data_IF_749272216015
#
_entry.id   IF_749272216015
#
_cell.length_a   1.000
_cell.length_b   1.000
_cell.length_c   1.000
_cell.angle_alpha   90.00
_cell.angle_beta   90.00
_cell.angle_gamma   90.00
#
_symmetry.space_group_name_H-M   'P 1'
#
loop_
_entity.id
_entity.type
_entity.pdbx_description
1 polymer ?
#
# COMPACT_ATOMS: atom_id res chain seq x y z
N UNK A 1 -3.40 21.03 -7.86
CA UNK A 1 -3.85 20.29 -8.46
C UNK A 1 -5.24 21.10 -9.11
N UNK A 2 -5.56 21.40 -10.61
CA UNK A 2 -6.62 22.06 -10.84
C UNK A 2 -7.67 22.26 -10.37
N UNK A 3 -8.21 23.46 -10.36
CA UNK A 3 -9.57 24.02 -9.81
C UNK A 3 -11.03 22.99 -10.11
N UNK A 4 -10.72 21.45 -10.69
CA UNK A 4 -11.65 20.75 -11.65
C UNK A 4 -12.45 19.98 -10.13
N UNK A 5 -13.70 20.01 -9.79
CA UNK A 5 -14.33 19.17 -8.95
C UNK A 5 -14.42 17.69 -9.10
N UNK A 6 -13.86 16.55 -8.85
CA UNK A 6 -13.49 15.24 -8.83
C UNK A 6 -14.57 14.17 -8.00
N UNK A 7 -14.85 13.56 -8.59
CA UNK A 7 -15.84 12.22 -7.70
C UNK A 7 -14.97 10.65 -8.54
N UNK A 8 -15.21 9.46 -7.50
CA UNK A 8 -14.40 8.67 -7.50
C UNK A 8 -15.13 7.55 -6.73
N UNK A 9 -14.34 6.00 -6.78
CA UNK A 9 -15.07 4.84 -6.28
C UNK A 9 -13.36 4.53 -5.42
N UNK A 10 -13.83 4.15 -4.54
CA UNK A 10 -12.89 3.33 -3.25
C UNK A 10 -13.27 1.73 -4.08
N UNK A 11 -12.29 1.02 -4.28
CA UNK A 11 -11.81 -0.31 -4.96
C UNK A 11 -11.16 -1.05 -4.82
N UNK A 12 -10.63 -2.07 -4.05
CA UNK A 12 -9.98 -3.09 -4.18
C UNK A 12 -9.54 -3.32 -4.70
N UNK A 13 -8.45 -4.06 -5.98
CA UNK A 13 -8.18 -5.21 -7.07
C UNK A 13 -8.50 -6.52 -6.53
N UNK A 14 -8.73 -7.01 -5.52
CA UNK A 14 -8.91 -8.06 -4.74
C UNK A 14 -10.54 -8.09 -4.65
N UNK A 15 -11.39 -7.13 -4.52
CA UNK A 15 -12.74 -7.45 -4.46
C UNK A 15 -13.24 -7.29 -6.16
N UNK A 16 -12.88 -7.33 -7.22
CA UNK A 16 -13.57 -7.45 -8.38
C UNK A 16 -14.14 -9.20 -8.59
N UNK A 17 -14.67 -9.15 -8.90
CA UNK A 17 -15.49 -10.46 -9.25
C UNK A 17 -14.73 -11.36 -10.24
N UNK A 18 -14.49 -12.40 -10.17
CA UNK A 18 -13.33 -13.11 -10.73
C UNK A 18 -13.40 -15.13 -10.83
N UNK A 19 -13.25 -15.24 -11.76
CA UNK A 19 -12.85 -17.71 -11.72
C UNK A 19 -11.63 -17.99 -10.79
N UNK A 20 -11.11 -16.63 -10.50
CA UNK A 20 -9.77 -17.42 -9.78
C UNK A 20 -9.90 -17.13 -8.08
N UNK A 21 -10.78 -17.09 -7.40
CA UNK A 21 -11.50 -16.51 -6.42
C UNK A 21 -10.58 -15.20 -5.49
N UNK A 22 -10.26 -14.58 -6.27
CA UNK A 22 -9.78 -13.51 -6.22
C UNK A 22 -9.68 -12.59 -7.50
N UNK A 23 -9.81 -11.23 -7.06
CA UNK A 23 -9.81 -10.25 -8.54
C UNK A 23 -8.60 -9.58 -8.86
N UNK A 24 -8.55 -9.88 -10.23
CA UNK A 24 -7.17 -9.04 -10.32
C UNK A 24 -6.95 -8.41 -11.59
N UNK A 25 -5.96 -8.00 -12.51
CA UNK A 25 -5.54 -7.26 -13.33
C UNK A 25 -6.01 -7.99 -14.83
N UNK A 26 -7.04 -8.05 -14.78
CA UNK A 26 -7.72 -9.53 -16.05
C UNK A 26 -9.19 -8.66 -16.85
N UNK A 27 -9.70 -8.98 -17.16
CA UNK A 27 -10.92 -8.23 -17.66
C UNK A 27 -12.24 -7.91 -17.16
N UNK A 28 -12.12 -8.26 -15.85
CA UNK A 28 -12.91 -7.30 -14.78
C UNK A 28 -12.70 -6.13 -14.53
N UNK A 29 -11.23 -5.82 -14.46
CA UNK A 29 -10.48 -4.60 -14.01
C UNK A 29 -10.57 -3.91 -15.21
N UNK A 30 -11.00 -4.05 -16.48
CA UNK A 30 -11.31 -3.08 -17.95
C UNK A 30 -12.97 -2.58 -17.78
N UNK A 31 -13.33 -3.82 -17.53
CA UNK A 31 -15.24 -3.57 -17.48
C UNK A 31 -15.59 -2.44 -16.41
N UNK A 32 -14.29 -2.45 -14.92
CA UNK A 32 -14.65 -1.67 -13.93
C UNK A 32 -14.26 -0.39 -14.67
N UNK A 33 -13.15 -0.34 -15.26
CA UNK A 33 -12.71 1.29 -15.72
C UNK A 33 -14.17 1.55 -16.66
N UNK A 34 -14.70 0.62 -17.24
CA UNK A 34 -15.44 1.50 -18.93
C UNK A 34 -16.97 1.81 -17.16
N UNK A 35 -17.27 1.06 -16.41
CA UNK A 35 -18.48 1.13 -15.45
C UNK A 35 -17.72 2.85 -14.94
N UNK A 36 -16.83 2.71 -14.56
CA UNK A 36 -16.25 4.08 -13.83
C UNK A 36 -16.76 5.54 -15.14
N UNK A 37 -16.49 5.18 -16.38
CA UNK A 37 -16.12 6.02 -17.34
C UNK A 37 -17.99 6.73 -17.80
N UNK A 38 -18.49 5.24 -17.44
CA UNK A 38 -19.69 5.50 -17.91
C UNK A 38 -20.96 6.00 -16.70
N UNK A 39 -20.10 6.25 -15.75
CA UNK A 39 -20.67 6.56 -14.57
C UNK A 39 -20.29 8.30 -14.00
N UNK A 40 -19.00 8.77 -15.25
CA UNK A 40 -18.39 10.05 -14.78
C UNK A 40 -17.77 9.71 -14.12
N UNK A 41 -16.73 8.91 -13.26
CA UNK A 41 -16.08 8.73 -12.25
C UNK A 41 -14.92 9.00 -12.69
N UNK A 42 -14.14 10.03 -12.35
CA UNK A 42 -12.62 10.47 -12.95
C UNK A 42 -11.57 9.59 -11.95
N UNK A 43 -11.95 9.26 -10.55
CA UNK A 43 -11.08 8.81 -9.90
C UNK A 43 -11.33 7.21 -9.48
N UNK A 44 -10.28 6.27 -9.66
CA UNK A 44 -10.10 5.04 -9.10
C UNK A 44 -9.40 4.76 -8.11
N UNK A 45 -9.86 4.61 -6.41
CA UNK A 45 -8.75 4.68 -5.86
C UNK A 45 -8.70 3.10 -5.36
N UNK A 46 -7.52 2.77 -5.05
CA UNK A 46 -7.04 1.32 -4.28
C UNK A 46 -6.10 1.36 -3.64
N UNK A 47 -6.57 0.30 -2.83
CA UNK A 47 -5.26 0.14 -1.73
C UNK A 47 -3.65 -0.52 -1.74
N UNK A 48 -2.91 -0.03 -1.00
CA UNK A 48 -1.60 -0.81 -2.21
C UNK A 48 -1.44 -1.75 -2.64
N UNK A 49 -0.60 -2.04 -3.66
CA UNK A 49 -0.56 -3.25 -4.47
C UNK A 49 0.37 -3.89 -4.31
N UNK A 50 1.25 -3.44 -2.61
CA UNK A 50 2.50 -3.86 -2.41
C UNK A 50 2.21 -6.04 -2.15
N UNK A 51 3.35 -6.47 -2.43
CA UNK A 51 2.86 -8.03 -1.99
C UNK A 51 3.40 -8.28 -0.42
N UNK A 52 2.21 -8.59 -0.49
CA UNK A 52 2.13 -9.01 1.39
C UNK A 52 2.30 -10.62 1.60
N UNK A 53 2.78 -11.12 3.04
CA UNK A 53 2.77 -12.24 3.53
C UNK A 53 1.43 -12.47 4.51
N UNK A 54 0.50 -11.06 4.57
CA UNK A 54 -0.71 -11.28 5.29
C UNK A 54 -2.12 -10.97 4.29
N UNK A 55 -2.66 -11.10 4.58
CA UNK A 55 -4.24 -10.95 4.03
C UNK A 55 -4.07 -9.32 4.30
N UNK A 56 -3.46 -8.11 4.94
CA UNK A 56 -3.57 -6.83 4.82
C UNK A 56 -2.63 -5.99 3.65
N UNK A 57 -2.93 -5.60 2.98
CA UNK A 57 -2.26 -4.87 2.06
C UNK A 57 -1.15 -3.76 2.64
N UNK A 58 -1.46 -3.15 3.77
CA UNK A 58 -0.54 -2.56 4.70
C UNK A 58 0.43 -3.41 5.56
N UNK A 59 0.50 -4.77 5.35
CA UNK A 59 1.58 -5.31 5.72
C UNK A 59 2.86 -6.19 4.54
N UNK A 60 3.26 -5.09 4.11
CA UNK A 60 3.98 -5.64 3.08
C UNK A 60 5.01 -6.05 3.13
N UNK A 61 6.06 -7.45 2.04
CA UNK A 61 7.15 -7.52 2.11
C UNK A 61 8.36 -6.61 1.47
N UNK A 62 7.23 -6.21 0.69
CA UNK A 62 8.18 -4.93 -0.24
C UNK A 62 7.88 -3.54 -0.08
N UNK A 63 8.20 -2.59 -0.14
CA UNK A 63 7.64 -1.39 -0.79
C UNK A 63 8.11 -0.54 -2.10
N UNK A 64 8.00 -1.90 -2.98
CA UNK A 64 8.21 -1.57 -4.70
C UNK A 64 7.82 -3.05 -5.27
N UNK A 65 7.61 -4.38 -4.41
CA UNK A 65 7.35 -5.05 -5.45
C UNK A 65 5.73 -5.32 -5.53
N UNK A 66 4.96 -5.84 -6.53
CA UNK A 66 3.95 -5.99 -6.94
C UNK A 66 3.46 -7.09 -6.08
N UNK A 67 1.69 -7.37 -5.69
CA UNK A 67 1.61 -8.57 -5.21
C UNK A 67 1.07 -9.42 -6.65
N UNK A 68 1.48 -10.27 -6.60
CA UNK A 68 1.77 -11.35 -7.61
C UNK A 68 0.16 -12.52 -7.45
N UNK A 69 -0.63 -12.36 -6.83
CA UNK A 69 -2.42 -12.58 -6.59
C UNK A 69 -3.22 -11.63 -7.73
N UNK A 70 -2.62 -10.61 -8.13
CA UNK A 70 -3.10 -9.76 -8.92
C UNK A 70 -2.52 -9.82 -10.20
N UNK A 71 -2.41 -11.03 -10.26
CA UNK A 71 -1.65 -11.15 -11.85
C UNK A 71 -2.99 -11.92 -12.44
N UNK A 72 -3.31 -11.22 -14.14
CA UNK A 72 -4.43 -12.25 -14.45
C UNK A 72 -3.84 -13.30 -15.60
N UNK A 73 -5.05 -14.29 -14.78
CA UNK A 73 -4.54 -15.21 -16.00
C UNK A 73 -5.11 -15.70 -17.20
N UNK A 74 -6.04 -14.87 -17.48
CA UNK A 74 -6.31 -14.12 -18.75
C UNK A 74 -5.81 -13.89 -19.64
N UNK A 75 -4.83 -12.77 -19.29
CA UNK A 75 -3.50 -12.33 -19.92
C UNK A 75 -2.48 -13.33 -19.97
N UNK A 76 -2.60 -14.22 -19.14
CA UNK A 76 -0.67 -14.97 -19.24
C UNK A 76 -1.40 -16.29 -20.01
N UNK A 77 -2.96 -16.73 -20.45
CA UNK A 77 -3.53 -17.73 -21.32
C UNK A 77 -3.29 -16.88 -22.91
N UNK A 78 -3.45 -15.36 -23.28
CA UNK A 78 -3.18 -14.74 -24.45
C UNK A 78 -2.13 -14.98 -24.61
N UNK A 79 -1.15 -14.91 -24.37
CA UNK A 79 0.06 -14.69 -24.31
C UNK A 79 0.81 -16.45 -24.03
N UNK A 80 0.38 -17.52 -24.72
CA UNK A 80 0.85 -18.68 -24.42
C UNK A 80 1.44 -18.96 -23.24
N UNK A 81 1.61 -18.72 -22.45
CA UNK A 81 1.89 -19.04 -20.87
C UNK A 81 1.17 -20.14 -19.57
N UNK A 82 0.33 -19.88 -20.11
CA UNK A 82 -1.14 -21.07 -20.02
C UNK A 82 -1.95 -21.75 -20.67
N UNK A 83 -2.61 -22.98 -20.63
CA UNK A 83 -3.19 -23.15 -21.42
C UNK A 83 -4.65 -23.37 -20.74
N UNK A 84 -5.68 -24.16 -21.68
CA UNK A 84 -6.90 -23.87 -21.02
C UNK A 84 -6.83 -24.72 -19.89
N UNK A 85 -6.23 -25.87 -19.88
CA UNK A 85 -5.92 -26.89 -18.94
C UNK A 85 -5.41 -26.67 -17.49
N UNK A 86 -4.84 -25.64 -17.60
CA UNK A 86 -3.60 -24.73 -16.57
C UNK A 86 -4.87 -24.28 -15.85
N UNK A 87 -5.93 -23.45 -16.53
CA UNK A 87 -7.38 -22.70 -15.98
C UNK A 87 -8.43 -23.54 -15.16
N UNK A 88 -8.02 -24.83 -15.47
CA UNK A 88 -9.42 -25.63 -14.52
C UNK A 88 -9.16 -25.81 -13.06
N UNK A 89 -9.89 -25.26 -12.23
CA UNK A 89 -9.41 -25.42 -10.75
C UNK A 89 -9.88 -26.72 -10.25
N UNK A 90 -8.95 -27.32 -9.74
CA UNK A 90 -9.01 -28.65 -9.43
C UNK A 90 -9.66 -28.83 -7.93
N UNK A 91 -10.24 -29.89 -7.75
CA UNK A 91 -11.67 -30.10 -6.55
C UNK A 91 -11.31 -29.90 -5.23
N UNK A 92 -9.76 -29.69 -4.93
CA UNK A 92 -9.21 -29.73 -3.62
C UNK A 92 -8.98 -27.88 -3.53
N UNK A 93 -9.51 -27.05 -4.45
CA UNK A 93 -9.48 -25.88 -4.41
C UNK A 93 -11.03 -25.41 -4.01
N UNK A 94 -11.22 -24.50 -2.98
CA UNK A 94 -12.63 -23.72 -2.70
C UNK A 94 -12.46 -22.32 -2.79
N UNK A 95 -13.41 -21.79 -3.47
CA UNK A 95 -13.48 -20.12 -3.92
C UNK A 95 -14.97 -20.16 -3.57
N UNK A 96 -15.18 -19.12 -3.08
CA UNK A 96 -16.50 -18.06 -2.24
C UNK A 96 -16.88 -16.88 -2.95
N UNK A 97 -17.63 -16.79 -3.55
CA UNK A 97 -18.36 -14.95 -4.94
C UNK A 97 -18.39 -14.06 -3.34
N UNK A 98 -18.59 -14.53 -2.30
CA UNK A 98 -18.87 -13.34 -1.34
C UNK A 98 -17.55 -12.80 -0.61
N UNK A 99 -16.49 -12.98 -0.70
CA UNK A 99 -15.12 -13.37 0.01
C UNK A 99 -13.95 -13.86 -0.61
N UNK A 100 -13.05 -13.71 -0.04
CA UNK A 100 -11.26 -14.11 -0.56
C UNK A 100 -11.19 -14.72 0.50
N UNK A 101 -10.87 -16.39 0.14
CA UNK A 101 -10.46 -17.26 0.70
C UNK A 101 -8.58 -17.24 0.43
N UNK A 102 -7.93 -16.48 1.40
CA UNK A 102 -6.97 -15.91 1.13
C UNK A 102 -5.37 -17.40 1.01
N UNK A 103 -5.40 -18.49 1.88
CA UNK A 103 -5.19 -19.37 1.94
C UNK A 103 -5.27 -20.56 0.75
N UNK A 104 -6.02 -20.88 -0.10
CA UNK A 104 -6.86 -21.67 -0.77
C UNK A 104 -6.50 -20.78 -2.34
N UNK A 105 -6.60 -19.60 -2.44
CA UNK A 105 -5.95 -18.86 -3.51
C UNK A 105 -4.61 -18.48 -3.66
N UNK A 106 -3.33 -18.00 -2.59
CA UNK A 106 -2.55 -18.54 -2.28
C UNK A 106 -2.03 -19.74 -3.01
N UNK A 107 -2.29 -20.78 -2.56
CA UNK A 107 -2.20 -21.96 -3.22
C UNK A 107 -1.96 -22.40 -4.28
N UNK A 108 -3.17 -21.91 -4.54
CA UNK A 108 -3.45 -22.28 -6.03
C UNK A 108 -3.24 -21.53 -7.23
N UNK A 109 -2.83 -19.87 -6.87
CA UNK A 109 -1.94 -18.98 -7.72
C UNK A 109 -0.74 -19.25 -7.88
N UNK A 110 -0.15 -19.42 -6.48
CA UNK A 110 1.39 -19.85 -6.98
C UNK A 110 1.45 -20.95 -7.75
N UNK A 111 0.84 -22.23 -7.74
CA UNK A 111 0.98 -23.33 -8.21
C UNK A 111 0.84 -22.91 -10.13
N UNK A 112 -0.59 -22.53 -10.48
CA UNK A 112 -0.36 -21.71 -11.59
C UNK A 112 0.42 -20.77 -12.16
N UNK A 113 1.17 -20.14 -11.49
CA UNK A 113 2.21 -18.97 -11.54
C UNK A 113 3.37 -19.98 -11.71
N UNK A 114 3.75 -20.70 -11.41
CA UNK A 114 4.73 -22.09 -10.96
C UNK A 114 4.82 -22.56 -12.32
N UNK A 115 3.54 -22.81 -12.92
CA UNK A 115 3.91 -23.32 -14.59
C UNK A 115 4.07 -22.29 -15.39
N UNK A 116 3.31 -21.25 -15.30
CA UNK A 116 3.66 -20.00 -16.45
C UNK A 116 4.90 -19.71 -16.49
N UNK A 117 5.77 -19.96 -15.18
CA UNK A 117 7.04 -19.37 -15.25
C UNK A 117 7.94 -20.50 -15.74
N UNK A 118 7.61 -22.06 -15.85
CA UNK A 118 8.01 -23.11 -16.59
C UNK A 118 7.81 -23.00 -17.61
N UNK A 119 7.00 -22.41 -18.36
CA UNK A 119 6.84 -22.38 -19.64
C UNK A 119 7.21 -21.30 -20.67
N UNK A 120 7.37 -20.20 -19.93
CA UNK A 120 8.21 -18.60 -19.83
C UNK A 120 9.48 -18.96 -20.08
N UNK A 121 10.35 -19.62 -19.28
CA UNK A 121 11.57 -19.90 -19.31
C UNK A 121 12.04 -20.87 -21.00
N UNK A 122 11.00 -21.83 -21.35
CA UNK A 122 11.29 -22.13 -22.78
C UNK A 122 10.84 -21.70 -24.03
N UNK A 123 10.30 -20.44 -23.87
CA UNK A 123 9.65 -19.49 -24.42
C UNK A 123 11.31 -18.15 -24.80
N UNK A 124 12.36 -18.41 -25.82
CA UNK A 124 13.27 -17.44 -25.98
C UNK A 124 12.96 -16.06 -26.40
N UNK A 125 11.36 -15.47 -26.44
CA UNK A 125 11.00 -14.14 -26.82
C UNK A 125 10.91 -13.41 -26.10
N UNK A 126 10.38 -13.84 -24.70
CA UNK A 126 10.26 -13.42 -23.14
C UNK A 126 11.67 -13.30 -22.21
N UNK A 127 12.40 -13.86 -22.64
CA UNK A 127 13.53 -13.85 -21.78
C UNK A 127 14.67 -12.68 -22.51
N UNK A 128 14.99 -12.71 -23.58
CA UNK A 128 15.65 -11.80 -23.55
C UNK A 128 15.15 -10.21 -24.09
N UNK A 129 13.79 -9.72 -24.36
CA UNK A 129 13.39 -9.00 -24.70
C UNK A 129 12.29 -8.48 -23.57
N UNK A 130 12.16 -8.61 -22.75
CA UNK A 130 10.96 -8.04 -21.87
C UNK A 130 11.79 -8.76 -20.22
N UNK A 131 11.91 -9.53 -20.32
CA UNK A 131 12.45 -9.84 -18.89
C UNK A 131 14.17 -9.13 -18.39
N UNK A 132 15.12 -9.19 -19.10
CA UNK A 132 16.33 -8.79 -19.36
C UNK A 132 16.46 -7.27 -19.24
N UNK A 133 15.65 -6.76 -19.92
CA UNK A 133 15.54 -4.94 -19.94
C UNK A 133 14.63 -4.53 -18.54
N UNK A 134 13.81 -5.75 -17.99
CA UNK A 134 13.01 -5.12 -16.57
C UNK A 134 13.89 -5.48 -15.44
N UNK A 135 14.73 -6.46 -15.43
CA UNK A 135 15.40 -6.78 -14.80
C UNK A 135 16.78 -5.76 -14.19
N UNK A 136 17.14 -5.08 -15.73
CA UNK A 136 17.88 -3.80 -15.74
C UNK A 136 17.61 -3.08 -15.25
N UNK A 137 16.52 -2.23 -15.38
CA UNK A 137 15.57 -1.09 -15.28
C UNK A 137 15.29 -1.28 -13.33
N UNK A 138 15.12 -2.30 -13.05
CA UNK A 138 14.66 -2.37 -11.61
C UNK A 138 15.57 -3.16 -10.58
N UNK A 139 16.49 -3.13 -11.13
CA UNK A 139 18.19 -3.86 -10.20
C UNK A 139 18.22 -3.29 -8.69
N UNK A 140 18.09 -2.13 -8.92
CA UNK A 140 18.23 -1.60 -7.64
C UNK A 140 17.36 -1.96 -6.18
N UNK A 141 16.05 -2.74 -6.55
CA UNK A 141 15.29 -3.31 -5.30
C UNK A 141 15.27 -4.90 -5.68
N UNK A 142 15.16 -5.39 -7.17
CA UNK A 142 14.69 -6.45 -7.65
C UNK A 142 15.40 -7.34 -6.74
N UNK A 143 16.71 -7.43 -7.34
CA UNK A 143 17.90 -8.38 -6.71
C UNK A 143 17.55 -8.49 -5.17
N UNK A 144 17.29 -7.53 -4.42
CA UNK A 144 17.17 -7.97 -2.98
C UNK A 144 15.78 -8.11 -2.92
N UNK A 145 15.11 -8.08 -3.50
CA UNK A 145 13.69 -8.74 -3.22
C UNK A 145 13.33 -10.09 -3.22
N UNK A 146 14.23 -10.66 -4.42
CA UNK A 146 13.88 -11.72 -4.96
C UNK A 146 15.00 -12.62 -4.41
N UNK A 147 16.10 -12.25 -3.48
CA UNK A 147 16.67 -12.96 -2.74
C UNK A 147 15.91 -13.33 -1.57
N UNK A 148 15.81 -12.05 -1.20
CA UNK A 148 14.62 -12.10 0.49
C UNK A 148 13.55 -13.17 0.15
N UNK A 149 13.20 -13.01 -0.98
CA UNK A 149 11.50 -13.98 -1.19
C UNK A 149 12.26 -15.50 -0.89
N UNK A 150 13.76 -15.85 -1.84
CA UNK A 150 14.01 -16.93 -1.85
C UNK A 150 14.69 -17.43 -0.49
N UNK A 151 15.32 -17.00 0.43
CA UNK A 151 15.40 -17.10 1.82
C UNK A 151 14.58 -17.28 2.55
N UNK A 152 13.35 -16.87 2.40
CA UNK A 152 12.01 -16.36 3.38
C UNK A 152 11.60 -18.02 3.18
N UNK A 153 11.57 -18.02 1.66
CA UNK A 153 11.03 -19.60 1.41
C UNK A 153 12.35 -20.70 1.86
N UNK A 154 12.85 -20.60 2.24
CA UNK A 154 14.08 -21.85 2.59
C UNK A 154 13.80 -21.74 4.32
N UNK A 155 13.58 -20.79 4.58
CA UNK A 155 13.48 -20.75 6.37
C UNK A 155 12.20 -20.45 6.60
N UNK A 156 11.12 -21.21 5.91
CA UNK A 156 10.05 -21.61 6.08
C UNK A 156 9.12 -20.42 6.31
N UNK A 157 8.97 -19.59 5.87
CA UNK A 157 8.07 -18.35 5.93
C UNK A 157 8.33 -17.23 7.04
N UNK A 158 9.75 -17.44 8.07
CA UNK A 158 10.03 -16.65 9.40
C UNK A 158 10.39 -15.59 9.21
N UNK A 159 10.19 -14.62 9.80
CA UNK A 159 10.75 -13.04 10.25
C UNK A 159 12.45 -13.14 9.51
N UNK A 160 12.56 -12.20 8.88
CA UNK A 160 14.34 -11.99 8.45
C UNK A 160 15.39 -11.75 10.03
N UNK A 161 14.34 -11.67 11.05
CA UNK A 161 14.65 -11.18 12.21
C UNK A 161 15.32 -12.19 12.77
N UNK A 162 14.92 -13.25 12.56
CA UNK A 162 15.14 -14.77 13.07
C UNK A 162 15.68 -15.53 12.12
N UNK A 163 16.42 -15.36 10.87
CA UNK A 163 17.04 -16.04 10.42
C UNK A 163 18.61 -16.38 10.41
N UNK A 164 19.36 -17.39 10.31
CA UNK A 164 20.82 -17.48 11.04
C UNK A 164 21.54 -16.67 10.63
N UNK A 165 22.86 -16.00 11.07
CA UNK A 165 23.69 -14.70 11.21
C UNK A 165 23.97 -14.64 10.11
N UNK A 166 24.44 -16.06 9.42
CA UNK A 166 25.17 -16.00 8.09
C UNK A 166 24.07 -14.96 6.90
N UNK A 167 23.07 -15.61 7.50
CA UNK A 167 22.12 -14.98 6.14
C UNK A 167 21.77 -13.37 6.25
N UNK A 168 21.20 -13.06 7.69
CA UNK A 168 20.95 -12.06 8.40
C UNK A 168 22.02 -11.06 8.05
N UNK A 169 22.68 -11.11 8.55
CA UNK A 169 24.60 -10.27 8.19
C UNK A 169 25.46 -10.29 6.83
N UNK A 170 24.78 -10.74 6.07
CA UNK A 170 25.73 -11.12 4.94
C UNK A 170 26.03 -9.86 3.61
N UNK A 171 25.53 -8.68 4.47
CA UNK A 171 26.09 -7.70 3.74
C UNK A 171 27.38 -6.84 4.72
N UNK A 172 28.31 -6.27 3.73
CA UNK A 172 29.36 -5.27 4.82
C UNK A 172 28.89 -4.69 5.78
N UNK A 173 29.29 -4.60 6.91
CA UNK A 173 28.77 -3.19 7.80
C UNK A 173 28.76 -1.91 7.51
N UNK A 174 27.49 -1.52 7.30
CA UNK A 174 27.06 -0.06 7.22
C UNK A 174 27.16 -0.02 9.13
N UNK A 175 27.73 1.53 9.23
CA UNK A 175 27.84 1.77 10.89
C UNK A 175 26.01 1.84 11.21
N UNK A 176 25.60 1.05 11.73
CA UNK A 176 24.52 0.90 12.83
C UNK A 176 23.58 -0.58 13.15
N UNK A 177 24.61 -0.58 14.51
CA UNK A 177 24.10 -1.92 14.88
C UNK A 177 22.74 -2.48 15.44
N UNK A 178 22.29 -3.88 15.56
CA UNK A 178 20.78 -4.43 16.09
C UNK A 178 20.21 -4.02 17.34
N UNK A 179 19.14 -5.08 17.48
CA UNK A 179 18.32 -5.90 16.99
C UNK A 179 16.78 -6.06 17.37
N UNK A 180 16.30 -6.51 17.46
CA UNK A 180 14.60 -6.91 17.06
C UNK A 180 13.81 -5.36 17.26
N UNK A 181 12.58 -5.89 17.70
CA UNK A 181 11.34 -5.20 17.44
C UNK A 181 9.84 -5.53 18.38
N UNK A 182 8.96 -5.00 18.12
CA UNK A 182 8.01 -4.24 17.08
C UNK A 182 6.78 -3.76 16.95
N UNK A 183 6.02 -2.69 16.38
CA UNK A 183 5.18 -2.42 15.44
C UNK A 183 4.42 -3.30 14.26
N UNK A 184 5.62 -4.14 14.02
CA UNK A 184 6.00 -5.02 12.95
C UNK A 184 6.34 -3.83 11.79
N UNK A 185 7.42 -2.56 11.75
CA UNK A 185 7.37 -1.76 11.49
C UNK A 185 8.76 -0.71 11.95
N UNK A 186 9.87 -1.07 11.37
CA UNK A 186 10.74 0.36 11.79
C UNK A 186 10.37 1.55 11.78
N UNK A 187 11.15 2.13 12.92
CA UNK A 187 10.81 4.06 12.21
C UNK A 187 12.24 3.97 11.92
N UNK A 188 11.96 4.94 10.80
CA UNK A 188 13.16 5.91 10.54
C UNK A 188 14.32 6.79 11.00
N UNK A 189 15.10 6.86 10.82
CA UNK A 189 16.15 7.66 11.18
C UNK A 189 16.09 8.87 10.83
N UNK A 190 15.11 9.70 11.17
CA UNK A 190 15.03 11.29 10.52
C UNK A 190 15.67 11.85 10.96
N UNK A 191 16.26 12.37 12.17
CA UNK A 191 17.44 12.51 13.36
C UNK A 191 18.56 12.78 12.92
N UNK A 192 18.99 11.76 12.27
CA UNK A 192 20.17 11.49 11.99
C UNK A 192 20.85 12.32 10.79
N UNK A 193 21.38 13.17 10.91
CA UNK A 193 22.12 14.09 9.83
C UNK A 193 22.78 13.62 8.73
N UNK A 194 23.35 12.14 9.22
CA UNK A 194 24.19 11.32 7.93
C UNK A 194 23.38 10.58 7.11
N UNK A 195 22.61 10.20 8.09
CA UNK A 195 21.94 9.30 6.70
C UNK A 195 20.53 9.95 6.65
N UNK A 196 19.71 11.01 7.14
CA UNK A 196 19.19 12.02 6.32
C UNK A 196 18.77 12.12 4.65
N UNK A 197 20.08 12.27 3.91
CA UNK A 197 19.92 12.43 2.99
C UNK A 197 19.79 10.71 1.95
N UNK A 198 20.09 10.52 2.53
CA UNK A 198 20.38 8.83 1.88
C UNK A 198 18.56 8.12 2.26
N UNK A 199 17.88 8.33 3.02
CA UNK A 199 16.80 8.26 3.54
C UNK A 199 15.47 8.67 2.54
N UNK A 200 15.63 10.43 2.70
CA UNK A 200 15.43 11.22 1.50
C UNK A 200 15.55 10.82 -0.13
N UNK A 201 16.29 10.40 -0.50
CA UNK A 201 16.82 9.18 -1.49
C UNK A 201 15.44 8.28 -1.75
N UNK A 202 15.70 7.39 -0.61
CA UNK A 202 14.96 6.33 -0.49
C UNK A 202 13.90 6.50 -0.59
N UNK A 203 13.16 7.57 -0.39
CA UNK A 203 11.41 7.65 -0.11
C UNK A 203 11.20 8.40 -1.66
N UNK A 204 12.40 9.35 -2.17
CA UNK A 204 11.94 10.01 -3.42
C UNK A 204 11.94 8.55 -4.45
N UNK A 205 13.17 7.27 -4.22
CA UNK A 205 13.08 6.28 -5.20
C UNK A 205 11.50 5.39 -4.55
N UNK A 206 10.89 5.18 -3.77
CA UNK A 206 9.74 4.85 -3.37
C UNK A 206 8.63 5.71 -3.97
N UNK A 207 8.31 6.79 -4.32
CA UNK A 207 7.32 7.53 -4.29
C UNK A 207 7.35 7.65 -6.54
N UNK A 208 8.48 7.49 -7.25
CA UNK A 208 8.61 7.19 -8.20
C UNK A 208 8.44 5.93 -8.64
N UNK A 209 8.83 4.95 -7.74
CA UNK A 209 8.01 3.59 -8.49
C UNK A 209 6.67 3.31 -8.04
N UNK A 210 6.20 4.18 -7.24
CA UNK A 210 4.22 3.99 -6.87
C UNK A 210 4.10 4.74 -8.15
N UNK A 211 4.47 5.82 -8.47
CA UNK A 211 3.80 6.65 -9.38
C UNK A 211 3.87 6.20 -10.90
N UNK A 212 4.94 5.24 -10.83
CA UNK A 212 5.13 3.98 -12.22
C UNK A 212 3.80 3.58 -12.49
N UNK A 213 2.93 3.43 -11.76
CA UNK A 213 1.64 2.94 -12.12
C UNK A 213 0.13 3.89 -11.38
N UNK A 214 0.22 4.58 -10.54
CA UNK A 214 -0.51 5.01 -10.14
C UNK A 214 -0.55 7.00 -9.93
N UNK A 215 -1.44 7.28 -10.61
CA UNK A 215 -1.71 9.14 -10.18
C UNK A 215 -1.46 9.82 -9.23
N UNK A 216 -1.91 9.64 -8.68
CA UNK A 216 -1.35 10.47 -6.92
C UNK A 216 -1.67 9.16 -5.79
N UNK A 217 -0.65 9.32 -5.28
CA UNK A 217 -0.19 8.34 -4.16
C UNK A 217 -0.92 9.25 -2.74
N UNK A 218 -1.52 8.21 -1.64
CA UNK A 218 -2.03 8.51 -0.65
C UNK A 218 -0.97 8.18 0.46
N UNK A 219 -0.69 9.05 0.95
CA UNK A 219 0.32 8.96 2.06
C UNK A 219 -0.42 8.82 3.63
N UNK A 220 -0.57 7.73 3.88
CA UNK A 220 -0.90 6.80 5.47
C UNK A 220 -0.26 7.90 6.16
N UNK A 221 -0.89 7.77 7.88
CA UNK A 221 -0.38 8.54 8.95
C UNK A 221 0.30 9.92 9.11
N UNK A 222 -0.08 11.08 8.39
CA UNK A 222 0.73 12.13 7.43
C UNK A 222 2.08 12.59 8.22
N UNK A 223 1.09 12.85 9.84
CA UNK A 223 1.18 13.56 11.17
C UNK A 223 2.93 12.95 11.09
N UNK A 224 3.23 11.23 10.83
CA UNK A 224 4.25 11.14 11.15
C UNK A 224 5.40 11.39 10.75
N UNK A 225 5.56 12.21 9.30
CA UNK A 225 6.07 13.45 8.64
C UNK A 225 6.18 14.14 9.08
N UNK A 226 5.51 15.02 10.13
CA UNK A 226 5.64 16.29 11.31
C UNK A 226 6.30 16.03 12.74
N UNK A 227 5.72 15.06 13.43
CA UNK A 227 6.45 13.92 14.80
C UNK A 227 5.55 12.55 14.14
N UNK A 228 6.65 11.80 14.74
CA UNK A 228 5.99 10.15 15.57
C UNK A 228 6.49 10.42 17.02
N UNK A 229 5.37 8.86 16.72
CA UNK A 229 4.79 8.82 18.19
C UNK A 229 5.89 7.74 18.21
N UNK A 230 7.06 7.54 19.66
CA UNK A 230 8.46 6.38 19.23
C UNK A 230 8.17 5.97 21.15
N UNK A 231 8.03 4.78 20.84
CA UNK A 231 7.95 3.48 21.55
C UNK A 231 9.27 2.95 22.08
N UNK A 232 10.03 3.06 23.34
CA UNK A 232 11.00 2.93 23.72
C UNK A 232 11.22 0.87 23.56
N UNK A 233 12.03 0.65 23.16
CA UNK A 233 12.26 -1.01 23.14
C UNK A 233 13.19 -1.01 24.30
N UNK A 234 13.20 -2.50 25.22
CA UNK A 234 14.01 -3.36 25.74
C UNK A 234 15.75 -3.62 24.90
N UNK A 235 16.66 -4.30 25.50
CA UNK A 235 17.79 -5.30 25.10
C UNK A 235 16.96 -6.05 24.25
N UNK A 236 15.73 -7.14 24.72
CA UNK A 236 15.22 -7.81 23.51
C UNK A 236 14.54 -7.31 22.54
N UNK A 237 14.31 -6.13 22.74
CA UNK A 237 13.56 -5.34 21.67
C UNK A 237 12.24 -5.29 21.69
N UNK A 238 11.65 -5.99 22.80
CA UNK A 238 10.17 -5.93 23.43
C UNK A 238 9.61 -4.58 23.24
N UNK A 239 8.52 -4.31 23.09
CA UNK A 239 7.94 -2.61 23.02
C UNK A 239 7.83 -2.25 24.38
N UNK A 240 8.07 -1.23 24.95
CA UNK A 240 8.19 -0.67 26.44
C UNK A 240 6.24 -0.55 26.44
N UNK A 241 5.15 -0.08 27.41
CA UNK A 241 4.54 0.65 27.17
C UNK A 241 4.23 2.03 26.56
N UNK A 242 2.76 2.20 26.08
CA UNK A 242 2.36 3.58 24.97
C UNK A 242 2.69 4.61 26.19
N UNK A 243 2.42 4.32 27.49
CA UNK A 243 2.73 5.47 28.58
C UNK A 243 4.40 5.94 28.52
N UNK A 244 5.24 5.12 28.00
CA UNK A 244 6.76 5.62 27.90
C UNK A 244 7.53 6.06 26.75
N UNK A 245 6.48 6.26 25.93
CA UNK A 245 6.84 6.98 24.70
C UNK A 245 6.69 8.71 24.70
N UNK A 246 7.28 9.03 23.88
CA UNK A 246 7.90 10.21 23.45
C UNK A 246 7.32 11.01 22.19
N UNK A 247 6.93 11.68 21.56
CA UNK A 247 6.74 12.58 20.18
C UNK A 247 7.63 13.20 19.56
N UNK A 248 8.57 12.67 18.89
CA UNK A 248 9.76 12.92 18.21
C UNK A 248 9.45 13.83 17.15
N UNK A 249 10.12 14.93 16.70
CA UNK A 249 10.00 15.60 15.72
C UNK A 249 10.84 14.84 14.73
N UNK A 250 10.21 14.76 13.29
CA UNK A 250 10.73 14.89 12.02
C UNK A 250 11.12 16.20 11.04
N UNK A 251 12.12 15.71 10.26
CA UNK A 251 12.60 17.67 9.64
C UNK A 251 11.48 17.14 8.22
N UNK A 252 9.55 17.28 8.68
CA UNK A 252 8.56 17.42 7.71
C UNK A 252 8.88 18.36 6.54
N UNK A 253 9.07 19.35 6.68
CA UNK A 253 9.49 21.01 6.18
C UNK A 253 11.11 20.40 4.76
N UNK A 254 12.08 19.86 5.46
CA UNK A 254 13.16 19.33 4.70
C UNK A 254 12.88 18.53 3.79
N UNK A 255 12.71 17.51 4.39
CA UNK A 255 11.64 16.07 4.02
C UNK A 255 10.91 16.44 2.60
N UNK A 256 9.73 17.49 2.45
CA UNK A 256 8.91 17.63 0.97
C UNK A 256 9.41 18.99 0.12
N UNK A 257 10.37 19.63 0.79
CA UNK A 257 11.38 19.92 -0.14
C UNK A 257 12.02 19.13 -0.99
N UNK A 258 13.04 18.39 -0.43
CA UNK A 258 13.47 17.06 -1.00
C UNK A 258 12.29 16.67 -2.23
N UNK A 259 11.28 16.16 -1.63
CA UNK A 259 10.38 15.65 -2.56
C UNK A 259 9.96 16.32 -3.48
N UNK A 260 9.92 17.57 -3.59
CA UNK A 260 8.99 18.68 -4.28
C UNK A 260 10.56 18.75 -5.69
N UNK A 261 11.81 18.94 -5.05
CA UNK A 261 12.84 19.48 -6.09
C UNK A 261 12.73 18.25 -6.67
N UNK A 262 13.16 16.93 -6.68
CA UNK A 262 13.33 15.43 -6.97
C UNK A 262 11.81 14.93 -7.66
N UNK A 263 10.51 15.68 -7.65
CA UNK A 263 9.74 15.46 -8.57
C UNK A 263 9.14 16.73 -9.21
N UNK A 264 7.84 16.78 -9.51
CA UNK A 264 7.50 18.13 -9.74
C UNK A 264 6.12 18.83 -8.56
N UNK A 265 5.85 19.84 -9.35
CA UNK A 265 4.59 20.73 -8.49
C UNK A 265 3.71 20.61 -9.52
N UNK A 266 2.38 21.15 -8.68
CA UNK A 266 1.82 20.16 -7.50
C UNK A 266 2.41 18.75 -7.08
N UNK A 267 2.49 18.35 -5.46
CA UNK A 267 2.91 17.72 -5.41
C UNK A 267 1.70 16.29 -5.72
N UNK A 268 2.00 15.10 -6.75
CA UNK A 268 0.99 14.07 -7.04
C UNK A 268 0.32 13.20 -5.43
N UNK A 269 0.33 14.18 -4.60
CA UNK A 269 -0.04 13.29 -3.24
C UNK A 269 -1.16 13.80 -2.30
N UNK A 270 -1.71 12.70 -1.78
CA UNK A 270 -3.25 13.18 -1.17
C UNK A 270 -2.38 12.57 0.55
N UNK A 271 -2.69 13.07 1.37
CA UNK A 271 -2.40 12.78 2.86
C UNK A 271 -3.72 12.64 4.32
N UNK A 272 -3.34 11.60 4.28
CA UNK A 272 -3.96 11.24 5.76
C UNK A 272 -3.96 12.15 6.78
N UNK A 273 -5.15 13.45 7.07
CA UNK A 273 -4.39 14.29 8.31
C UNK A 273 -5.93 14.11 9.17
N UNK A 274 -6.82 12.50 9.61
CA UNK A 274 -7.36 12.27 9.90
C UNK A 274 -7.52 12.10 11.78
N UNK A 275 -7.97 12.30 12.90
CA UNK A 275 -7.30 12.13 14.13
C UNK A 275 -7.54 12.80 15.19
N UNK A 276 -6.76 12.86 15.69
CA UNK A 276 -6.06 14.45 17.30
C UNK A 276 -4.80 14.79 16.58
N UNK A 277 -4.94 16.06 15.76
CA UNK A 277 -3.28 16.65 14.74
C UNK A 277 -3.42 18.05 15.71
N UNK A 278 -1.99 18.42 15.55
CA UNK A 278 -1.28 19.96 15.48
C UNK A 278 -1.58 20.64 14.66
N UNK A 279 -1.80 21.86 14.97
CA UNK A 279 -1.12 22.81 14.14
C UNK A 279 -0.18 22.50 13.06
N UNK A 280 1.02 22.45 13.65
CA UNK A 280 2.01 22.22 12.64
C UNK A 280 2.16 20.91 11.54
N UNK A 281 0.76 20.11 12.32
CA UNK A 281 0.66 18.86 10.94
C UNK A 281 -0.53 19.70 9.84
N UNK A 282 -1.18 20.74 10.44
CA UNK A 282 -2.32 21.24 9.18
C UNK A 282 -0.77 22.33 8.77
N UNK A 283 -0.16 23.11 9.30
CA UNK A 283 0.87 24.07 8.90
C UNK A 283 1.66 23.32 7.69
N UNK A 284 2.41 22.11 7.97
CA UNK A 284 2.94 21.40 7.04
C UNK A 284 2.29 20.80 5.91
N UNK A 285 0.57 20.70 5.67
CA UNK A 285 0.15 20.20 4.32
C UNK A 285 0.11 21.47 3.86
N UNK A 286 -0.73 22.79 4.43
CA UNK A 286 -0.92 23.92 3.78
C UNK A 286 0.47 24.64 3.08
N UNK A 287 1.35 24.28 3.38
CA UNK A 287 2.57 24.88 3.01
C UNK A 287 2.75 24.27 2.23
N UNK A 288 2.21 22.86 1.77
CA UNK A 288 3.07 22.24 0.34
C UNK A 288 1.82 21.80 -0.01
N UNK A 289 0.56 22.79 0.38
CA UNK A 289 -0.96 22.77 -0.72
C UNK A 289 -1.20 21.45 -0.69
N UNK A 290 -1.04 20.54 0.32
CA UNK A 290 -1.69 18.57 0.40
C UNK A 290 -2.97 19.29 0.25
N UNK A 291 -3.70 18.08 -0.86
CA UNK A 291 -5.24 17.63 -0.01
C UNK A 291 -5.25 16.99 1.45
N UNK A 292 -5.98 16.99 2.61
CA UNK A 292 -5.94 16.37 3.10
C UNK A 292 -7.57 15.83 2.88
N UNK A 293 -8.16 14.73 4.05
CA UNK A 293 -8.90 14.19 3.91
C UNK A 293 -10.19 14.44 5.29
N UNK A 294 -11.55 14.44 4.67
CA UNK A 294 -12.86 14.16 5.28
C UNK A 294 -13.39 12.86 5.29
N UNK A 295 -13.76 12.75 6.67
CA UNK A 295 -14.91 11.20 6.36
C UNK A 295 -16.34 12.16 7.05
N UNK A 296 -17.00 12.38 6.17
CA UNK A 296 -18.60 12.99 6.61
C UNK A 296 -18.66 12.80 8.19
N UNK A 297 -18.80 11.57 8.37
CA UNK A 297 -19.46 10.71 9.90
C UNK A 297 -18.62 11.30 11.16
N UNK A 298 -17.41 12.10 10.98
CA UNK A 298 -16.18 12.33 11.85
C UNK A 298 -16.66 13.77 11.86
N UNK A 299 -15.89 14.19 13.84
CA UNK A 299 -16.99 15.45 14.28
C UNK A 299 -16.78 16.52 13.32
N UNK A 300 -17.17 17.61 13.95
CA UNK A 300 -17.29 18.98 13.52
C UNK A 300 -16.20 19.76 12.58
N UNK A 301 -15.02 19.46 12.32
CA UNK A 301 -14.30 19.60 10.96
C UNK A 301 -14.67 18.67 9.71
N UNK A 302 -15.40 17.78 9.99
CA UNK A 302 -15.71 16.64 8.95
C UNK A 302 -17.33 17.36 8.53
N UNK A 303 -18.38 18.13 8.39
CA UNK A 303 -19.22 18.83 8.54
C UNK A 303 -18.98 19.35 6.75
N UNK A 304 -19.71 19.28 5.65
CA UNK A 304 -19.90 20.02 4.43
C UNK A 304 -19.21 21.33 4.40
N UNK A 305 -19.92 21.90 5.53
CA UNK A 305 -19.80 23.75 5.16
C UNK A 305 -18.95 23.64 6.08
N UNK A 306 -17.96 23.03 6.56
CA UNK A 306 -16.32 23.15 7.09
C UNK A 306 -15.11 22.78 5.83
N UNK A 307 -15.55 21.94 4.95
CA UNK A 307 -14.99 21.67 3.74
C UNK A 307 -13.87 22.58 3.01
N UNK A 308 -12.85 22.67 3.11
CA UNK A 308 -11.90 23.44 2.38
C UNK A 308 -11.79 22.65 0.97
N UNK A 309 -11.82 23.80 -0.25
CA UNK A 309 -11.62 22.92 -1.66
C UNK A 309 -10.36 22.10 -1.96
N UNK A 310 -9.65 22.27 -1.14
CA UNK A 310 -8.13 21.41 -1.19
C UNK A 310 -8.48 20.48 -0.05
N UNK A 311 -9.43 19.32 -0.42
CA UNK A 311 -9.68 18.52 0.52
C UNK A 311 -9.91 17.06 -0.48
N UNK A 312 -10.10 16.11 0.06
CA UNK A 312 -10.71 14.82 -0.51
C UNK A 312 -12.03 14.01 0.75
N UNK A 313 -13.15 13.95 0.22
CA UNK A 313 -14.08 14.22 1.03
C UNK A 313 -14.97 12.59 1.02
N UNK A 314 -14.65 11.46 1.87
CA UNK A 314 -15.06 10.26 1.54
C UNK A 314 -16.53 10.31 3.09
N UNK A 315 -17.50 8.64 2.67
CA UNK A 315 -18.21 8.64 3.22
C UNK A 315 -17.98 7.70 4.19
N UNK A 316 -16.70 6.96 4.13
CA UNK A 316 -15.64 5.88 5.03
C UNK A 316 -14.41 5.46 4.11
N UNK A 317 -13.63 5.30 4.86
CA UNK A 317 -12.39 4.23 4.13
C UNK A 317 -12.88 2.67 4.34
N UNK A 318 -11.27 2.59 3.29
CA UNK A 318 -11.27 0.93 4.28
C UNK A 318 -11.48 0.12 5.75
N UNK A 319 -11.17 0.95 6.71
CA UNK A 319 -11.32 0.97 7.83
C UNK A 319 -12.60 1.07 8.24
N UNK A 320 -13.74 1.44 7.89
CA UNK A 320 -15.05 2.03 8.28
C UNK A 320 -15.98 1.12 7.83
N UNK A 321 -16.79 0.45 8.92
CA UNK A 321 -17.98 0.08 8.38
C UNK A 321 -19.09 0.66 7.08
N UNK A 322 -19.37 -0.03 6.44
CA UNK A 322 -20.30 0.65 5.39
C UNK A 322 -21.17 1.61 5.86
N UNK A 323 -21.60 2.38 5.15
CA UNK A 323 -22.71 3.64 5.85
C UNK A 323 -23.81 2.83 6.44
N UNK A 324 -24.67 1.89 5.74
CA UNK A 324 -25.25 1.10 6.51
C UNK A 324 -25.23 0.24 7.55
N UNK A 325 -24.04 -0.19 7.63
CA UNK A 325 -23.76 -1.20 8.40
C UNK A 325 -23.26 -0.22 10.11
N UNK A 326 -22.63 1.23 9.84
CA UNK A 326 -23.17 2.38 10.48
C UNK A 326 -24.34 2.47 11.27
N UNK A 327 -24.95 2.79 11.09
CA UNK A 327 -26.43 3.57 10.75
C UNK A 327 -26.48 2.47 11.50
N UNK A 328 -27.08 1.04 11.26
CA UNK A 328 -27.39 -0.04 11.99
C UNK A 328 -26.70 -0.39 13.22
N UNK A 329 -26.13 -0.88 13.51
CA UNK A 329 -25.11 -1.74 14.17
C UNK A 329 -24.03 -0.59 15.31
N UNK A 330 -23.66 0.66 14.49
CA UNK A 330 -22.67 1.03 15.62
C UNK A 330 -22.95 2.81 15.98
N UNK A 331 -24.13 3.39 15.14
CA UNK A 331 -24.55 4.45 15.69
C UNK A 331 -25.40 4.99 16.58
N UNK A 332 -24.80 5.67 17.86
CA UNK A 332 -25.82 6.35 18.81
C UNK A 332 -26.82 7.01 17.99
N UNK A 333 -27.91 7.25 19.28
CA UNK A 333 -29.13 7.77 18.80
C UNK A 333 -28.58 9.08 18.93
N UNK A 334 -28.04 9.63 19.21
CA UNK A 334 -27.99 11.17 18.72
C UNK A 334 -26.75 11.24 17.77
N UNK A 335 -25.53 10.45 17.38
CA UNK A 335 -25.38 10.51 16.04
C UNK A 335 -26.23 10.57 15.30
N UNK A 336 -27.43 9.50 15.22
CA UNK A 336 -28.12 9.40 14.19
C UNK A 336 -29.03 10.89 13.87
N UNK A 337 -29.55 11.68 15.04
CA UNK A 337 -30.49 12.62 15.39
C UNK A 337 -29.41 13.54 14.81
N UNK A 338 -28.03 13.85 15.40
CA UNK A 338 -27.11 14.78 14.51
C UNK A 338 -27.45 14.84 12.66
N UNK A 339 -26.87 13.94 12.74
CA UNK A 339 -26.99 13.41 11.08
C UNK A 339 -28.43 13.77 10.53
N UNK A 340 -29.64 13.08 10.94
CA UNK A 340 -30.63 13.81 10.26
C UNK A 340 -30.86 15.28 10.16
N UNK A 341 -30.75 15.53 11.36
CA UNK A 341 -30.77 17.46 11.56
C UNK A 341 -30.02 17.94 10.60
N UNK A 342 -28.93 17.70 10.51
CA UNK A 342 -27.55 18.37 9.69
C UNK A 342 -28.14 18.04 7.67
N UNK A 343 -29.01 17.29 7.34
CA UNK A 343 -29.39 16.58 6.48
C UNK A 343 -30.45 16.86 5.91
#
# INVERSE_FOLDING_TARGET
MNSSRLSGILLHITSLPGPYGIGDFGPEAFKFVDFLHRTRQKVWQILSLTHTAACSPYSGLSAFAGHPLLISFDKLYKIDLLTKKDLIIPSNFQFDNSYVKFKSVIEYKTTVLKKAYKNFKQQQKYGQDVLKPFIQLQQYWLDDYALYMTIKEQEKNKSWSLWPDELKYRCPPDECGGNGQNWNTPIYHWNNNTKRPILFKWWIKRLRKTLETIDIVWIDHFRGVESYWSIPVDENHVPMKPTDSQWIKAPGVEFFKAIRSALWDPLPLIVEDLGILTKEVFDLRDQFNLPGMRIFRFGFLHHPHNYIRNCVAYKGTHDHPTVLGWWTQHASDNEKKTFVTYI
#
